data_IF_970873233549
#
_entry.id   IF_970873233549
#
_cell.length_a   1.000
_cell.length_b   1.000
_cell.length_c   1.000
_cell.angle_alpha   90.00
_cell.angle_beta   90.00
_cell.angle_gamma   90.00
#
_symmetry.space_group_name_H-M   'P 1'
#
loop_
_entity.id
_entity.type
_entity.pdbx_description
1 polymer ?
#
# COMPACT_ATOMS: atom_id res chain seq x y z
N UNK A 1 -11.55 -4.02 0.48
CA UNK A 1 -9.67 -3.78 0.78
C UNK A 1 -9.62 -5.06 1.51
N UNK A 2 -8.48 -5.47 1.35
CA UNK A 2 -8.05 -6.34 2.36
C UNK A 2 -7.80 -6.17 4.12
N UNK A 3 -8.14 -7.03 4.26
CA UNK A 3 -8.26 -6.60 6.02
C UNK A 3 -7.00 -6.30 6.51
N UNK A 4 -5.75 -6.48 6.31
CA UNK A 4 -4.52 -5.43 6.93
C UNK A 4 -4.54 -4.13 6.26
N UNK A 5 -5.38 -3.31 5.42
CA UNK A 5 -5.87 -2.26 4.71
C UNK A 5 -7.61 -1.72 5.55
N UNK A 6 -7.96 -2.58 6.61
CA UNK A 6 -9.04 -2.15 7.27
C UNK A 6 -8.75 -2.09 8.48
N UNK A 7 -8.73 -3.57 9.46
CA UNK A 7 -8.44 -3.35 10.62
C UNK A 7 -7.07 -2.35 11.28
N UNK A 8 -5.80 -2.06 11.27
CA UNK A 8 -5.54 -0.94 11.85
C UNK A 8 -5.99 0.16 11.75
N UNK A 9 -6.53 0.24 10.61
CA UNK A 9 -7.35 1.68 10.60
C UNK A 9 -8.70 1.70 11.55
N UNK A 10 -9.18 0.59 12.00
CA UNK A 10 -10.44 0.21 13.01
C UNK A 10 -9.69 0.62 14.53
N UNK A 11 -8.68 -0.34 14.74
CA UNK A 11 -7.51 -0.37 15.78
C UNK A 11 -7.52 1.30 16.41
N UNK A 12 -6.57 1.86 14.96
CA UNK A 12 -6.12 3.63 15.12
C UNK A 12 -7.72 4.47 15.42
N UNK A 13 -8.86 4.52 14.99
CA UNK A 13 -9.99 4.64 15.14
C UNK A 13 -10.30 4.46 16.43
N UNK A 14 -10.77 3.55 16.85
CA UNK A 14 -10.45 3.11 18.68
C UNK A 14 -9.52 3.43 18.96
N UNK A 15 -8.70 3.62 18.99
CA UNK A 15 -7.52 4.43 19.68
C UNK A 15 -7.91 6.01 20.37
N UNK A 16 -8.26 6.44 18.76
CA UNK A 16 -8.39 7.69 18.73
C UNK A 16 -9.37 8.56 18.50
N UNK A 17 -10.40 7.86 18.73
CA UNK A 17 -11.81 8.25 18.69
C UNK A 17 -12.32 8.98 16.92
N UNK A 18 -11.77 8.33 16.39
CA UNK A 18 -11.71 9.34 14.74
C UNK A 18 -12.40 8.40 13.99
N UNK A 19 -13.26 8.73 12.99
CA UNK A 19 -14.43 8.51 12.25
C UNK A 19 -13.75 8.13 10.84
N UNK A 20 -14.00 6.44 10.70
CA UNK A 20 -14.33 5.98 9.37
C UNK A 20 -15.18 5.97 8.80
N UNK A 21 -14.95 6.52 7.25
CA UNK A 21 -15.79 6.39 6.20
C UNK A 21 -15.29 5.47 5.47
N UNK A 22 -15.93 4.73 4.39
CA UNK A 22 -15.21 3.69 3.52
C UNK A 22 -16.48 4.57 2.36
N UNK A 23 -15.85 4.04 1.07
CA UNK A 23 -16.37 4.19 -0.52
C UNK A 23 -17.04 3.38 -1.16
N UNK A 24 -17.92 3.49 -1.56
CA UNK A 24 -19.08 2.36 -1.82
C UNK A 24 -18.25 1.75 -3.17
N UNK A 25 -18.19 0.86 -3.33
CA UNK A 25 -18.32 -0.21 -4.70
C UNK A 25 -19.52 -0.60 -5.36
N UNK A 26 -19.70 -0.73 -6.74
CA UNK A 26 -20.60 -0.94 -7.36
C UNK A 26 -20.70 -2.74 -7.56
N UNK A 27 -21.47 -3.30 -8.03
CA UNK A 27 -22.12 -4.69 -8.25
C UNK A 27 -20.94 -5.13 -9.52
N UNK A 28 -20.36 -4.29 -10.24
CA UNK A 28 -19.21 -4.54 -11.18
C UNK A 28 -17.71 -4.74 -10.34
N UNK A 29 -17.47 -3.49 -8.94
CA UNK A 29 -16.77 -3.89 -8.37
C UNK A 29 -15.94 -2.60 -8.57
N UNK A 30 -16.23 -1.68 -9.45
CA UNK A 30 -15.78 -0.35 -9.63
C UNK A 30 -16.07 0.49 -8.34
N UNK A 31 -15.12 1.50 -7.81
CA UNK A 31 -15.41 2.42 -6.86
C UNK A 31 -15.90 3.32 -7.19
N UNK A 32 -16.95 3.87 -6.26
CA UNK A 32 -17.71 5.34 -6.38
C UNK A 32 -17.36 6.20 -6.45
N UNK A 33 -16.93 6.84 -7.37
CA UNK A 33 -16.04 8.31 -7.52
C UNK A 33 -16.88 9.54 -6.59
N UNK A 34 -17.89 9.79 -7.32
CA UNK A 34 -18.77 10.48 -6.53
C UNK A 34 -19.27 10.54 -4.76
N UNK A 35 -19.94 9.24 -4.98
CA UNK A 35 -19.47 8.95 -3.21
C UNK A 35 -18.18 9.25 -2.49
N UNK A 36 -16.52 8.93 -3.24
CA UNK A 36 -15.49 8.90 -2.31
C UNK A 36 -15.49 10.49 -2.53
N UNK A 37 -15.69 11.54 -3.33
CA UNK A 37 -15.67 13.20 -3.68
C UNK A 37 -16.73 13.23 -2.47
N UNK A 38 -18.06 12.76 -2.26
CA UNK A 38 -19.02 13.42 -1.14
C UNK A 38 -18.49 13.41 0.04
N UNK A 39 -17.30 12.27 0.87
CA UNK A 39 -16.76 12.07 1.71
C UNK A 39 -15.78 13.05 2.11
N UNK A 40 -15.16 13.57 1.12
CA UNK A 40 -13.76 14.25 1.35
C UNK A 40 -14.10 15.32 2.09
N UNK A 41 -13.10 15.91 2.55
CA UNK A 41 -13.63 17.39 3.45
C UNK A 41 -12.13 17.83 4.41
N UNK A 42 -12.16 19.15 4.82
CA UNK A 42 -10.97 19.57 5.92
C UNK A 42 -10.68 19.00 6.55
N UNK A 43 -11.42 17.56 7.45
CA UNK A 43 -11.18 17.10 8.59
C UNK A 43 -10.56 15.74 8.03
N UNK A 44 -10.53 15.17 6.64
CA UNK A 44 -10.17 14.20 6.23
C UNK A 44 -8.83 14.20 6.11
N UNK A 45 -8.66 13.36 6.97
CA UNK A 45 -6.80 12.87 7.63
C UNK A 45 -5.96 11.74 6.49
N UNK A 46 -6.77 10.90 6.44
CA UNK A 46 -6.16 9.99 6.05
C UNK A 46 -6.94 8.90 4.94
N UNK A 47 -6.91 8.72 3.61
CA UNK A 47 -7.00 7.92 2.53
C UNK A 47 -6.33 7.25 2.39
N UNK A 48 -6.98 6.00 2.22
CA UNK A 48 -6.10 4.85 2.36
C UNK A 48 -6.70 4.15 1.33
N UNK A 49 -6.48 3.19 -0.04
CA UNK A 49 -6.90 2.30 -0.78
C UNK A 49 -6.00 1.36 -1.16
N UNK A 50 -6.82 0.04 -1.74
CA UNK A 50 -6.12 -1.11 -2.08
C UNK A 50 -5.43 -0.67 -4.04
N UNK A 51 -4.30 -0.89 -4.06
CA UNK A 51 -3.58 -1.09 -5.70
C UNK A 51 -4.34 -1.37 -6.14
N UNK A 52 -4.61 -2.83 -6.01
CA UNK A 52 -5.12 -3.75 -6.82
C UNK A 52 -6.32 -4.96 -6.01
N UNK A 53 -6.94 -5.18 -6.08
CA UNK A 53 -7.97 -5.70 -5.34
C UNK A 53 -7.60 -7.32 -5.13
N UNK A 54 -7.35 -8.01 -4.44
CA UNK A 54 -7.01 -9.47 -4.35
C UNK A 54 -8.23 -10.22 -4.79
N UNK A 55 -9.65 -9.87 -4.24
CA UNK A 55 -10.65 -10.36 -4.71
C UNK A 55 -10.95 -10.36 -6.06
N UNK A 56 -11.23 -9.23 -6.44
CA UNK A 56 -11.99 -8.68 -7.73
C UNK A 56 -10.91 -8.37 -9.15
N UNK A 57 -9.58 -8.31 -8.55
CA UNK A 57 -8.55 -7.82 -9.53
C UNK A 57 -8.66 -6.31 -10.01
N UNK A 58 -9.92 -5.39 -9.33
CA UNK A 58 -9.96 -4.36 -9.61
C UNK A 58 -9.02 -3.24 -9.39
N UNK A 59 -8.53 -2.46 -10.20
CA UNK A 59 -7.49 -1.42 -10.56
C UNK A 59 -8.15 -0.16 -10.11
N UNK A 60 -8.05 0.83 -8.93
CA UNK A 60 -8.49 2.29 -8.99
C UNK A 60 -7.88 2.72 -9.70
N UNK A 61 -7.92 4.00 -10.19
CA UNK A 61 -7.58 5.21 -10.95
C UNK A 61 -6.70 5.99 -9.89
N UNK A 62 -5.75 5.38 -9.53
CA UNK A 62 -5.05 6.08 -8.05
C UNK A 62 -4.50 7.65 -8.37
N UNK A 63 -4.71 8.11 -9.43
CA UNK A 63 -3.65 9.26 -10.19
C UNK A 63 -5.07 9.85 -9.96
N UNK A 64 -6.76 9.91 -10.33
CA UNK A 64 -7.81 10.26 -9.86
C UNK A 64 -8.18 10.63 -8.74
N UNK A 65 -7.82 9.53 -7.76
CA UNK A 65 -8.03 9.74 -6.50
C UNK A 65 -7.48 10.41 -5.85
N UNK A 66 -5.70 10.81 -6.66
CA UNK A 66 -4.73 11.67 -5.53
C UNK A 66 -5.37 13.30 -6.14
N UNK A 67 -5.48 13.31 -7.26
CA UNK A 67 -6.27 14.70 -7.79
C UNK A 67 -7.30 15.33 -7.29
N UNK A 68 -8.09 14.59 -6.57
CA UNK A 68 -9.59 15.04 -5.46
C UNK A 68 -9.08 14.87 -4.23
N UNK A 69 -8.08 14.04 -3.98
CA UNK A 69 -7.82 14.02 -2.05
C UNK A 69 -7.29 15.32 -2.04
N UNK A 70 -6.17 15.76 -3.23
CA UNK A 70 -5.00 16.98 -3.22
C UNK A 70 -6.15 18.30 -2.81
N UNK A 71 -7.54 18.35 -4.08
CA UNK A 71 -8.02 19.54 -4.50
C UNK A 71 -8.85 19.81 -2.87
N UNK A 72 -9.37 18.47 -2.49
CA UNK A 72 -10.39 18.78 -1.16
C UNK A 72 -9.87 18.93 0.13
N UNK A 73 -8.50 18.04 -0.06
CA UNK A 73 -8.54 17.72 1.50
C UNK A 73 -6.72 18.19 1.69
N UNK A 74 -6.16 18.22 3.05
CA UNK A 74 -4.80 18.10 3.29
C UNK A 74 -4.52 16.60 3.75
N UNK A 75 -5.15 15.46 3.06
CA UNK A 75 -4.96 13.93 3.84
C UNK A 75 -3.61 13.09 2.99
N UNK A 76 -3.53 12.48 4.36
CA UNK A 76 -2.23 11.45 3.55
C UNK A 76 -2.59 10.35 2.80
N UNK A 77 -2.17 10.07 1.55
CA UNK A 77 -2.91 9.59 0.37
C UNK A 77 -1.65 8.35 0.43
N UNK A 78 -2.56 6.92 0.90
CA UNK A 78 -1.98 5.61 1.42
C UNK A 78 -2.63 4.56 0.18
N UNK A 79 -1.24 3.74 -0.43
CA UNK A 79 -1.77 2.58 -1.10
C UNK A 79 -1.51 1.27 -0.96
N UNK A 80 -2.51 0.70 -0.61
CA UNK A 80 -2.30 -1.06 -0.51
C UNK A 80 -1.63 -1.46 -1.75
N UNK A 81 -0.17 -1.35 -2.01
CA UNK A 81 0.44 -2.28 -3.11
C UNK A 81 0.85 -3.28 -2.83
N UNK A 82 0.07 -4.52 -2.24
CA UNK A 82 0.25 -5.59 -2.16
C UNK A 82 0.44 -6.46 -3.15
N UNK A 83 -0.54 -6.01 -4.21
CA UNK A 83 -0.96 -6.75 -5.30
C UNK A 83 -0.84 -6.35 -6.46
N UNK A 84 -0.24 -5.09 -6.05
CA UNK A 84 -0.51 -3.81 -7.41
C UNK A 84 1.30 -4.01 -7.99
N UNK A 85 2.32 -3.94 -6.92
CA UNK A 85 3.77 -4.24 -7.19
C UNK A 85 4.32 -5.31 -7.76
N UNK A 86 3.63 -6.48 -7.57
CA UNK A 86 4.17 -8.08 -8.10
C UNK A 86 3.91 -7.61 -9.98
N UNK A 87 2.75 -7.11 -9.98
CA UNK A 87 1.62 -7.20 -11.48
C UNK A 87 2.31 -6.45 -12.55
N UNK A 88 2.48 -5.19 -12.06
CA UNK A 88 2.69 -3.66 -12.30
C UNK A 88 4.22 -2.95 -12.26
N UNK A 89 4.39 -2.14 -13.41
CA UNK A 89 5.65 -1.20 -12.88
C UNK A 89 4.93 0.44 -12.23
N UNK A 90 5.58 0.69 -11.01
CA UNK A 90 5.23 1.39 -10.50
C UNK A 90 5.96 2.46 -10.18
N UNK A 91 5.16 3.90 -10.53
CA UNK A 91 5.91 5.22 -9.94
C UNK A 91 5.32 6.04 -9.18
N UNK A 92 5.57 5.87 -7.70
CA UNK A 92 5.53 6.58 -6.97
C UNK A 92 5.38 8.27 -6.82
N UNK A 93 6.05 8.31 -7.62
CA UNK A 93 6.27 9.90 -7.62
C UNK A 93 5.10 10.30 -8.88
N UNK A 94 4.92 9.93 -9.88
CA UNK A 94 4.09 10.49 -11.27
C UNK A 94 2.77 9.58 -10.23
N UNK A 95 2.16 8.90 -9.69
CA UNK A 95 1.13 8.77 -8.53
C UNK A 95 0.54 9.52 -7.63
N UNK A 96 1.83 10.20 -7.52
CA UNK A 96 1.37 11.28 -6.23
C UNK A 96 0.70 10.81 -5.04
N UNK A 97 1.15 9.48 -4.81
CA UNK A 97 1.02 9.07 -3.47
C UNK A 97 1.84 9.12 -2.48
N UNK A 98 1.69 9.19 -1.17
CA UNK A 98 2.39 10.12 0.56
C UNK A 98 3.33 8.44 -0.05
N UNK A 99 2.01 7.36 0.82
CA UNK A 99 2.88 6.29 1.37
C UNK A 99 2.45 5.08 0.63
N UNK A 100 3.13 3.74 0.31
CA UNK A 100 3.34 2.75 -0.73
C UNK A 100 3.62 1.27 0.47
N UNK A 101 2.70 0.77 1.00
CA UNK A 101 2.99 -0.92 1.18
C UNK A 101 2.68 -1.92 0.54
N UNK A 102 4.10 -2.92 0.40
CA UNK A 102 4.65 -3.85 -0.38
C UNK A 102 4.79 -4.91 0.98
N UNK A 103 4.28 -6.03 0.07
CA UNK A 103 4.56 -7.41 0.39
C UNK A 103 5.54 -8.26 0.04
N UNK A 104 6.87 -8.67 0.15
CA UNK A 104 7.92 -9.22 -0.58
C UNK A 104 7.28 -10.25 -0.90
N UNK A 105 6.62 -11.22 -0.15
CA UNK A 105 6.14 -12.49 -0.62
C UNK A 105 5.53 -12.88 -1.96
N UNK A 106 4.63 -11.46 -2.22
CA UNK A 106 4.10 -11.94 -3.01
C UNK A 106 4.34 -11.12 -4.46
N UNK A 107 5.88 -10.54 -4.14
CA UNK A 107 6.50 -10.15 -5.38
C UNK A 107 7.65 -11.07 -6.04
N UNK A 108 7.81 -12.38 -5.89
CA UNK A 108 8.77 -13.42 -5.83
C UNK A 108 9.67 -13.32 -4.80
N UNK A 109 9.47 -12.26 -3.38
CA UNK A 109 10.90 -12.45 -2.59
C UNK A 109 10.35 -13.48 -1.47
N UNK A 110 10.95 -13.43 -0.05
CA UNK A 110 10.95 -14.37 0.72
C UNK A 110 9.76 -13.72 1.71
N UNK A 111 9.13 -14.82 2.46
CA UNK A 111 8.08 -14.44 3.37
C UNK A 111 9.11 -13.58 4.85
N UNK A 112 8.40 -13.27 5.59
CA UNK A 112 8.87 -12.40 6.95
C UNK A 112 9.33 -11.09 6.45
N UNK A 113 9.26 -10.24 5.04
CA UNK A 113 9.83 -9.13 4.85
C UNK A 113 8.80 -8.51 4.06
N UNK A 114 8.46 -7.22 4.38
CA UNK A 114 8.01 -6.09 3.59
C UNK A 114 8.73 -4.38 2.98
N UNK A 115 8.11 -3.89 2.32
CA UNK A 115 8.35 -2.45 2.19
C UNK A 115 7.81 -1.13 2.90
N UNK A 116 7.51 -0.55 3.37
CA UNK A 116 6.42 0.60 3.57
C UNK A 116 7.27 1.70 2.67
N UNK A 117 7.37 2.06 1.81
CA UNK A 117 7.69 3.72 0.96
C UNK A 117 6.90 4.73 1.41
N UNK A 118 7.52 5.82 1.96
CA UNK A 118 7.29 7.38 2.31
C UNK A 118 7.83 8.54 1.41
N UNK A 119 6.87 9.60 1.22
CA UNK A 119 7.44 10.71 1.43
C UNK A 119 8.30 11.02 2.48
N UNK A 120 9.83 11.65 2.61
CA UNK A 120 10.71 11.89 3.32
C UNK A 120 10.24 12.56 4.37
N UNK A 121 9.24 14.00 3.97
CA UNK A 121 9.15 15.31 4.99
C UNK A 121 7.87 14.61 5.73
N UNK A 122 7.05 13.44 5.63
CA UNK A 122 5.79 12.63 6.14
C UNK A 122 6.93 11.57 7.05
N UNK A 123 7.99 10.97 6.72
CA UNK A 123 8.40 10.26 7.49
C UNK A 123 9.54 10.51 8.68
N UNK A 124 9.96 11.76 7.95
CA UNK A 124 10.29 12.60 9.13
C UNK A 124 9.60 13.18 10.72
N UNK A 125 8.55 13.21 10.25
CA UNK A 125 7.43 14.13 11.52
C UNK A 125 6.66 12.67 12.04
N UNK A 126 7.04 11.35 11.61
CA UNK A 126 6.54 10.58 12.26
C UNK A 126 7.23 9.94 13.59
N UNK A 127 6.68 9.73 14.67
CA UNK A 127 7.22 8.52 15.62
C UNK A 127 7.16 7.23 15.02
N UNK A 128 8.53 7.02 16.11
CA UNK A 128 8.38 5.01 15.56
C UNK A 128 7.22 4.16 16.25
N UNK A 129 6.72 3.23 15.90
CA UNK A 129 5.66 2.28 17.32
C UNK A 129 6.26 1.47 17.66
N UNK A 130 7.57 1.13 16.95
CA UNK A 130 7.84 0.02 18.19
C UNK A 130 9.13 1.06 18.32
N UNK A 131 9.72 0.10 19.87
CA UNK A 131 11.32 0.42 20.11
C UNK A 131 11.88 -0.46 20.51
N UNK A 132 13.18 -0.02 20.38
CA UNK A 132 14.36 -1.24 20.43
C UNK A 132 15.45 -0.72 20.19
N UNK A 133 16.43 -1.93 19.99
CA UNK A 133 17.91 -1.47 19.00
C UNK A 133 17.73 -1.15 18.26
N UNK A 134 18.96 -0.33 17.96
CA UNK A 134 19.44 -0.22 16.51
C UNK A 134 18.63 1.55 16.04
N UNK A 135 17.47 1.24 16.54
CA UNK A 135 16.71 2.37 16.02
C UNK A 135 16.72 4.15 16.65
N UNK A 136 17.92 3.94 17.59
CA UNK A 136 17.62 5.00 18.53
C UNK A 136 19.19 5.49 18.30
N UNK A 137 19.33 6.95 18.54
CA UNK A 137 20.50 8.15 18.47
C UNK A 137 21.31 8.14 19.66
N UNK A 138 20.44 8.04 20.74
CA UNK A 138 21.10 8.52 22.01
C UNK A 138 19.76 7.67 23.04
N UNK A 139 20.04 7.52 23.89
CA UNK A 139 19.05 6.87 25.26
C UNK A 139 19.79 7.25 26.62
N UNK A 140 19.04 8.14 27.17
CA UNK A 140 18.76 8.29 28.43
C UNK A 140 18.18 7.56 29.41
N UNK A 141 18.08 8.29 30.96
CA UNK A 141 17.29 7.03 31.90
C UNK A 141 15.60 7.24 31.33
N UNK A 142 15.29 8.09 31.03
CA UNK A 142 13.91 8.77 30.97
C UNK A 142 13.67 9.01 29.96
N UNK A 143 14.44 9.06 28.93
CA UNK A 143 13.94 9.61 27.20
C UNK A 143 15.11 8.94 26.30
N UNK A 144 14.99 8.85 25.22
CA UNK A 144 15.34 8.76 23.78
C UNK A 144 15.35 9.50 22.96
N UNK A 145 16.36 9.60 22.04
CA UNK A 145 16.48 10.54 20.68
C UNK A 145 16.19 9.15 19.69
N UNK A 146 15.82 9.54 18.57
CA UNK A 146 15.74 8.29 17.19
C UNK A 146 16.69 8.59 16.23
N UNK A 147 17.18 7.39 15.57
CA UNK A 147 17.91 7.59 14.96
C UNK A 147 17.43 8.26 13.49
N UNK A 148 18.33 8.22 12.60
CA UNK A 148 17.39 9.24 11.06
C UNK A 148 16.72 8.18 10.37
N UNK A 149 15.55 8.57 9.78
CA UNK A 149 14.77 7.33 8.48
C UNK A 149 16.19 6.76 7.52
N UNK A 150 15.96 5.62 7.54
CA UNK A 150 14.55 4.77 7.66
C UNK A 150 14.97 4.09 9.28
N UNK A 151 15.77 4.08 9.41
CA UNK A 151 16.55 2.97 10.73
C UNK A 151 15.63 3.65 12.29
N UNK A 152 15.20 4.59 12.10
CA UNK A 152 14.02 4.90 13.29
C UNK A 152 12.64 4.04 13.11
N UNK A 153 12.39 3.68 12.41
CA UNK A 153 11.42 2.68 11.84
C UNK A 153 12.04 0.97 12.14
N UNK A 154 12.95 0.75 12.18
CA UNK A 154 13.62 -0.68 11.84
C UNK A 154 14.07 -1.13 13.47
N UNK A 155 12.99 -1.26 14.35
CA UNK A 155 13.48 -1.71 15.96
C UNK A 155 14.05 -3.38 16.16
N UNK A 156 15.60 -3.19 16.77
CA UNK A 156 16.18 -4.54 16.90
C UNK A 156 16.67 -4.34 15.21
N UNK A 157 17.70 -6.20 15.04
CA UNK A 157 18.01 -6.47 14.18
C UNK A 157 17.60 -7.15 12.97
N UNK A 158 17.49 -5.81 12.11
CA UNK A 158 16.97 -6.30 10.66
C UNK A 158 16.86 -7.29 10.22
N UNK A 159 16.00 -7.64 9.32
CA UNK A 159 16.15 -9.60 8.50
C UNK A 159 17.07 -9.27 7.59
N UNK A 160 18.46 -9.41 7.63
CA UNK A 160 18.92 -9.32 7.08
C UNK A 160 19.41 -10.26 5.88
N UNK A 161 19.13 -11.82 5.78
CA UNK A 161 18.60 -12.62 5.05
C UNK A 161 17.47 -12.42 4.20
N UNK A 162 16.47 -11.89 4.87
CA UNK A 162 15.12 -11.82 4.13
C UNK A 162 15.22 -10.68 2.91
N UNK A 163 15.95 -9.52 3.51
CA UNK A 163 16.32 -8.36 2.61
C UNK A 163 17.27 -8.72 1.26
N UNK A 164 18.31 -9.50 1.73
CA UNK A 164 18.66 -9.77 0.81
C UNK A 164 18.26 -10.88 -0.33
N UNK A 165 17.56 -11.66 0.31
CA UNK A 165 16.43 -12.49 -0.98
C UNK A 165 15.12 -11.57 -1.75
N UNK A 166 14.61 -10.54 -0.81
CA UNK A 166 13.99 -9.89 -1.46
C UNK A 166 15.21 -8.51 -2.31
N UNK A 167 16.21 -8.26 -2.65
CA UNK A 167 16.65 -7.77 -2.88
C UNK A 167 17.26 -8.37 -4.46
N UNK A 168 17.41 -9.64 -4.19
CA UNK A 168 17.44 -10.61 -5.65
C UNK A 168 16.14 -10.44 -6.21
N UNK A 169 14.65 -10.90 -5.63
CA UNK A 169 13.49 -10.68 -6.07
C UNK A 169 13.59 -9.50 -6.74
N UNK A 170 14.02 -8.45 -6.27
CA UNK A 170 13.80 -6.98 -7.29
C UNK A 170 14.51 -6.94 -8.29
N UNK A 171 15.76 -7.45 -8.54
CA UNK A 171 16.43 -7.21 -9.23
C UNK A 171 15.97 -8.09 -10.76
N UNK A 172 15.86 -9.46 -10.47
CA UNK A 172 15.05 -10.14 -11.15
C UNK A 172 13.74 -9.48 -12.04
N UNK A 173 12.78 -9.29 -10.88
CA UNK A 173 11.67 -8.24 -11.22
C UNK A 173 11.71 -7.28 -12.35
N UNK A 174 12.95 -6.50 -11.84
CA UNK A 174 13.21 -5.29 -12.75
C UNK A 174 14.12 -5.59 -14.16
N UNK A 175 14.20 -6.79 -14.38
CA UNK A 175 15.05 -7.41 -15.76
C UNK A 175 14.09 -7.91 -16.59
N UNK A 176 12.75 -8.13 -16.23
CA UNK A 176 11.32 -8.58 -16.92
C UNK A 176 10.39 -7.12 -17.54
N UNK A 177 10.32 -7.17 -18.92
CA UNK A 177 9.09 -6.49 -19.42
C UNK A 177 7.86 -6.75 -19.01
N UNK A 178 7.65 -5.39 -17.47
CA UNK A 178 6.47 -5.84 -16.45
C UNK A 178 5.10 -5.60 -17.97
N UNK A 179 5.14 -4.90 -18.94
CA UNK A 179 4.37 -4.44 -19.72
C UNK A 179 3.69 -5.99 -20.44
N UNK A 180 4.79 -6.95 -20.54
CA UNK A 180 4.75 -7.98 -20.80
C UNK A 180 3.85 -9.18 -20.30
N UNK A 181 4.33 -8.96 -18.92
CA UNK A 181 3.95 -9.61 -17.85
C UNK A 181 2.13 -9.45 -17.57
N UNK A 182 2.08 -7.81 -17.78
CA UNK A 182 1.16 -7.77 -17.38
C UNK A 182 -0.35 -8.31 -18.54
N UNK A 183 0.50 -7.91 -19.43
CA UNK A 183 -0.24 -8.16 -21.06
C UNK A 183 -0.57 -9.82 -21.11
N UNK A 184 0.50 -10.64 -20.64
CA UNK A 184 0.35 -12.20 -20.44
C UNK A 184 -0.73 -12.33 -19.26
N UNK A 185 -1.12 -11.66 -17.81
CA UNK A 185 -2.22 -12.09 -16.94
C UNK A 185 -3.56 -11.59 -17.39
N UNK A 186 -3.66 -10.47 -18.58
CA UNK A 186 -4.66 -9.89 -19.09
C UNK A 186 -5.26 -10.98 -20.20
N UNK A 187 -4.21 -11.37 -20.99
CA UNK A 187 -4.60 -12.60 -21.68
C UNK A 187 -4.94 -14.02 -21.17
N UNK A 188 -4.40 -14.26 -20.44
CA UNK A 188 -5.07 -15.87 -19.15
C UNK A 188 -6.32 -14.81 -18.85
N UNK A 189 -6.48 -14.20 -18.13
CA UNK A 189 -8.21 -13.39 -18.13
C UNK A 189 -8.85 -13.95 -18.79
N UNK A 190 -8.57 -13.10 -19.95
CA UNK A 190 -9.80 -13.35 -21.02
C UNK A 190 -9.71 -14.44 -21.58
N UNK A 191 -8.87 -15.47 -21.59
CA UNK A 191 -9.33 -16.82 -21.89
C UNK A 191 -9.76 -17.80 -20.34
N UNK A 192 -10.08 -17.26 -19.78
CA UNK A 192 -10.29 -18.40 -18.33
C UNK A 192 -12.27 -17.57 -18.38
N UNK A 193 -12.08 -16.04 -18.79
CA UNK A 193 -13.24 -15.99 -18.52
C UNK A 193 -14.24 -16.62 -19.83
N UNK A 194 -13.61 -16.28 -20.91
CA UNK A 194 -14.22 -16.92 -21.99
C UNK A 194 -14.13 -18.59 -21.81
N UNK A 195 -14.09 -19.38 -21.37
CA UNK A 195 -14.38 -20.72 -20.71
C UNK A 195 -15.15 -20.98 -19.53
N UNK A 196 -15.34 -19.87 -18.45
CA UNK A 196 -16.08 -19.52 -17.63
C UNK A 196 -17.58 -19.50 -18.02
N UNK A 197 -17.86 -18.64 -18.75
CA UNK A 197 -18.88 -17.74 -19.33
C UNK A 197 -19.91 -19.11 -20.03
N UNK A 198 -19.40 -20.35 -20.45
CA UNK A 198 -20.01 -21.51 -21.09
C UNK A 198 -20.14 -22.35 -20.70
N UNK A 199 -20.25 -21.99 -18.91
CA UNK A 199 -20.35 -23.79 -18.35
C UNK A 199 -21.87 -22.82 -17.36
N UNK A 200 -22.64 -23.66 -17.46
CA UNK A 200 -24.02 -23.35 -17.19
C UNK A 200 -24.01 -23.37 -15.62
N UNK A 201 -24.71 -22.38 -15.25
CA UNK A 201 -24.54 -21.81 -13.62
C UNK A 201 -23.53 -21.43 -12.91
N UNK A 202 -22.86 -20.72 -14.03
CA UNK A 202 -21.30 -20.04 -13.21
C UNK A 202 -22.14 -18.54 -13.49
#
# INVERSE_FOLDING_TARGET
EHHANIIPWQMAAAKYNLKINYVNVSESFELDFDHLESLLNKNTKVVSIVGESNISGMLPDIKKINSLVKDKTDAVYIVDGAQLVPHRKIDVQDLGIDFLCVSGHKMLGPTGIGVVWGRKELLENLDPVYGGGDMIEEVFYDTATWAPIPHKFEAGTPPYVEAIGLGAAVDYLSNLDMNSVQKHSDDLREYAKNKLENIDGL
#
